data_IF_323219461676
#
_entry.id   IF_323219461676
#
_cell.length_a   1.000
_cell.length_b   1.000
_cell.length_c   1.000
_cell.angle_alpha   90.00
_cell.angle_beta   90.00
_cell.angle_gamma   90.00
#
_symmetry.space_group_name_H-M   'P 1'
#
loop_
_entity.id
_entity.type
_entity.pdbx_description
1 polymer ?
#
# COMPACT_ATOMS: atom_id res chain seq x y z
N UNK A 1 -26.15 7.14 2.29
CA UNK A 1 -25.30 6.36 1.52
C UNK A 1 -24.19 6.65 1.99
N UNK A 2 -23.52 5.75 2.84
CA UNK A 2 -22.86 5.47 3.65
C UNK A 2 -21.31 5.57 2.51
N UNK A 3 -20.64 6.08 2.40
CA UNK A 3 -19.42 5.99 1.65
C UNK A 3 -18.15 4.70 2.95
N UNK A 4 -17.71 4.10 1.92
CA UNK A 4 -16.91 3.17 2.46
C UNK A 4 -15.79 3.64 3.13
N UNK A 5 -15.41 4.47 3.87
CA UNK A 5 -14.22 5.03 4.16
C UNK A 5 -13.25 4.14 4.35
N UNK A 6 -11.60 4.70 3.60
CA UNK A 6 -11.16 3.90 2.83
C UNK A 6 -10.10 3.59 4.27
N UNK A 7 -9.55 2.62 3.84
CA UNK A 7 -8.61 2.07 5.06
C UNK A 7 -7.52 3.31 5.29
N UNK A 8 -6.35 4.13 4.22
CA UNK A 8 -6.03 4.91 4.29
C UNK A 8 -6.30 5.84 5.12
N UNK A 9 -7.42 6.53 5.28
CA UNK A 9 -8.11 7.49 6.26
C UNK A 9 -7.62 7.64 7.96
N UNK A 10 -7.22 6.31 7.89
CA UNK A 10 -7.25 6.15 9.69
C UNK A 10 -6.00 6.31 9.97
N UNK A 11 -5.13 6.22 9.35
CA UNK A 11 -3.61 6.90 9.95
C UNK A 11 -3.12 8.11 10.02
N UNK A 12 -3.90 8.94 8.88
CA UNK A 12 -3.16 10.14 8.66
C UNK A 12 -4.34 11.61 9.24
N UNK A 13 -5.58 11.06 9.65
CA UNK A 13 -6.97 11.93 10.14
C UNK A 13 -6.23 12.40 11.59
N UNK A 14 -5.10 12.19 12.31
CA UNK A 14 -4.79 12.81 13.49
C UNK A 14 -3.32 13.71 13.05
N UNK A 15 -2.59 13.65 11.72
CA UNK A 15 -1.21 14.09 11.14
C UNK A 15 -2.31 15.62 10.33
N UNK A 16 -3.00 15.35 9.43
CA UNK A 16 -3.31 16.41 8.63
C UNK A 16 -4.85 16.66 8.91
N UNK A 17 -4.84 18.19 8.67
CA UNK A 17 -6.05 18.54 9.05
C UNK A 17 -7.06 18.03 7.30
N UNK A 18 -8.70 18.35 7.69
CA UNK A 18 -9.44 17.75 6.47
C UNK A 18 -9.86 18.11 5.45
N UNK A 19 -9.29 20.16 5.58
CA UNK A 19 -9.26 20.72 4.20
C UNK A 19 -8.09 20.35 3.52
N UNK A 20 -7.11 19.42 4.12
CA UNK A 20 -5.70 19.54 2.89
C UNK A 20 -5.72 18.18 2.60
N UNK A 21 -7.00 17.60 2.75
CA UNK A 21 -6.74 16.11 1.99
C UNK A 21 -7.37 15.85 0.90
N UNK A 22 -6.59 14.93 0.15
CA UNK A 22 -7.17 14.97 -1.35
C UNK A 22 -7.85 13.59 -1.25
N UNK A 23 -9.11 13.03 -1.49
CA UNK A 23 -9.31 11.99 -1.28
C UNK A 23 -9.39 11.61 -3.26
N UNK A 24 -8.79 10.23 -3.17
CA UNK A 24 -8.63 9.84 -4.86
C UNK A 24 -8.82 8.10 -4.82
N UNK A 25 -9.71 8.13 -5.74
CA UNK A 25 -10.38 6.12 -6.21
C UNK A 25 -9.00 5.83 -6.59
N UNK A 26 -8.18 6.10 -7.44
CA UNK A 26 -7.05 5.25 -7.98
C UNK A 26 -5.64 5.88 -7.78
N UNK A 27 -4.56 5.05 -7.23
CA UNK A 27 -3.20 5.93 -6.96
C UNK A 27 -2.64 6.43 -7.54
N UNK A 28 -3.09 5.68 -8.88
CA UNK A 28 -2.33 6.73 -10.10
C UNK A 28 -2.63 8.15 -10.53
N UNK A 29 -3.55 8.68 -10.31
CA UNK A 29 -4.01 9.73 -10.22
C UNK A 29 -3.72 10.76 -9.24
N UNK A 30 -3.19 9.83 -7.54
CA UNK A 30 -2.23 10.36 -6.94
C UNK A 30 -1.01 11.34 -7.47
N UNK A 31 -0.30 10.21 -8.17
CA UNK A 31 1.07 9.85 -8.74
C UNK A 31 0.74 11.40 -9.19
N UNK A 32 -0.12 11.11 -9.91
CA UNK A 32 0.17 11.98 -11.59
C UNK A 32 -0.66 13.50 -11.30
N UNK A 33 -0.79 13.93 -10.15
CA UNK A 33 -1.31 14.74 -9.38
C UNK A 33 0.31 15.50 -8.73
N UNK A 34 0.84 14.95 -7.90
CA UNK A 34 2.06 14.76 -7.25
C UNK A 34 3.28 15.38 -8.48
N UNK A 35 2.92 14.49 -9.07
CA UNK A 35 3.77 15.03 -10.91
C UNK A 35 3.49 16.30 -11.43
N UNK A 36 2.59 17.16 -11.30
CA UNK A 36 2.04 18.24 -11.72
C UNK A 36 1.96 19.40 -10.48
N UNK A 37 2.71 19.10 -9.42
CA UNK A 37 2.49 19.98 -8.51
C UNK A 37 0.48 20.24 -8.08
N UNK A 38 -0.21 19.37 -8.01
CA UNK A 38 -1.53 19.47 -7.40
C UNK A 38 -1.37 18.55 -6.00
N UNK A 39 -0.56 18.60 -5.30
CA UNK A 39 -0.65 17.94 -4.12
C UNK A 39 1.02 17.91 -3.38
N UNK A 40 1.21 17.87 -2.40
CA UNK A 40 2.88 18.25 -2.07
C UNK A 40 3.17 16.54 -1.77
N UNK A 41 2.43 15.98 -0.57
CA UNK A 41 3.02 14.84 -0.37
C UNK A 41 1.46 13.64 -0.18
N UNK A 42 2.45 12.10 -0.87
CA UNK A 42 1.19 11.12 -0.86
C UNK A 42 1.94 10.08 -0.06
N UNK A 43 0.97 9.56 0.29
CA UNK A 43 0.91 8.37 1.77
C UNK A 43 0.98 7.13 0.77
N UNK A 44 1.58 6.08 0.83
CA UNK A 44 1.47 5.07 0.40
C UNK A 44 2.53 3.74 1.13
N UNK A 45 2.50 2.68 0.45
CA UNK A 45 3.77 1.51 1.28
C UNK A 45 4.56 1.79 -0.21
N UNK A 46 6.08 1.68 -0.12
CA UNK A 46 6.74 1.16 -0.58
C UNK A 46 7.20 0.31 -1.74
N UNK A 47 6.89 -0.51 -1.57
CA UNK A 47 6.20 -1.47 -2.53
C UNK A 47 5.63 -0.85 -4.15
N UNK A 48 4.31 -0.65 -3.63
CA UNK A 48 3.25 -0.02 -4.25
C UNK A 48 3.78 1.88 -5.02
N UNK A 49 4.62 2.01 -4.04
CA UNK A 49 4.55 3.41 -4.92
C UNK A 49 6.27 3.33 -5.62
N UNK A 50 6.93 2.41 -5.42
CA UNK A 50 8.28 1.98 -6.80
C UNK A 50 7.09 1.20 -8.05
N UNK A 51 6.46 0.48 -7.69
CA UNK A 51 5.79 -0.03 -8.95
C UNK A 51 4.69 0.69 -9.71
N UNK A 52 3.95 2.37 -9.03
CA UNK A 52 3.50 2.97 -9.70
C UNK A 52 4.50 3.95 -10.35
N UNK A 53 5.45 4.25 -10.03
CA UNK A 53 6.38 5.15 -10.66
C UNK A 53 7.00 4.96 -11.62
N UNK A 54 7.28 3.37 -11.95
CA UNK A 54 7.57 2.76 -13.35
C UNK A 54 6.07 2.49 -14.05
N UNK A 55 5.62 1.83 -13.59
CA UNK A 55 4.32 1.91 -14.88
C UNK A 55 4.16 3.38 -15.28
N UNK A 56 3.97 4.27 -14.51
CA UNK A 56 3.72 5.47 -15.20
C UNK A 56 4.50 6.47 -15.93
N UNK A 57 6.05 5.93 -15.98
CA UNK A 57 7.19 6.71 -15.97
C UNK A 57 7.34 7.68 -15.41
N UNK A 58 7.54 7.47 -13.91
CA UNK A 58 7.52 8.99 -13.78
C UNK A 58 8.42 9.02 -12.53
N UNK A 59 9.80 8.26 -13.12
CA UNK A 59 11.06 7.88 -12.22
C UNK A 59 11.86 9.38 -12.19
N UNK A 60 11.82 9.86 -13.39
CA UNK A 60 12.02 11.24 -13.65
C UNK A 60 11.47 12.42 -13.23
N UNK A 61 10.40 12.04 -12.53
CA UNK A 61 9.45 13.71 -12.39
C UNK A 61 9.94 14.38 -10.84
N UNK A 62 11.10 14.10 -9.61
CA UNK A 62 11.50 14.33 -8.77
C UNK A 62 10.87 14.10 -7.68
N UNK A 63 9.79 13.10 -7.84
CA UNK A 63 8.98 12.41 -6.93
C UNK A 63 10.17 11.36 -5.83
N UNK A 64 9.96 11.67 -5.00
CA UNK A 64 10.89 10.64 -4.08
C UNK A 64 10.13 10.38 -2.86
N UNK A 65 11.06 8.85 -2.13
CA UNK A 65 9.96 8.27 -0.94
C UNK A 65 11.22 9.38 0.03
N UNK A 66 10.15 9.78 1.40
CA UNK A 66 10.65 10.23 1.76
C UNK A 66 10.52 9.14 3.42
N UNK A 67 12.29 9.41 4.38
CA UNK A 67 12.49 8.61 5.75
C UNK A 67 12.76 9.25 6.59
N UNK A 68 12.14 9.07 8.02
CA UNK A 68 11.49 7.40 8.07
C UNK A 68 9.97 6.92 7.76
N UNK A 69 9.47 6.03 7.51
CA UNK A 69 7.93 5.64 7.19
C UNK A 69 7.36 6.49 8.20
N UNK A 70 5.94 7.09 8.03
CA UNK A 70 4.71 7.59 8.78
C UNK A 70 5.12 6.42 9.76
N UNK A 71 5.02 5.06 9.34
CA UNK A 71 4.30 3.82 10.71
C UNK A 71 4.59 2.77 9.88
N UNK A 72 4.42 1.72 10.45
CA UNK A 72 4.36 0.61 10.36
C UNK A 72 3.56 -0.18 10.75
N UNK A 73 3.05 -1.01 9.48
CA UNK A 73 1.63 -1.62 9.44
C UNK A 73 1.88 -3.16 9.25
N UNK A 74 1.40 -4.34 10.24
CA UNK A 74 1.92 -5.50 10.34
C UNK A 74 -0.03 -5.66 9.30
N UNK A 75 0.25 -6.19 7.82
CA UNK A 75 -0.73 -6.69 7.22
C UNK A 75 -1.18 -8.12 7.32
N UNK A 76 -2.42 -8.45 7.80
CA UNK A 76 -3.22 -9.67 7.59
C UNK A 76 -4.00 -10.02 6.81
N UNK A 77 -4.05 -11.77 5.99
CA UNK A 77 -4.96 -11.91 5.26
C UNK A 77 -6.34 -11.39 5.95
N UNK A 78 -7.15 -10.86 5.63
CA UNK A 78 -9.07 -10.96 6.01
C UNK A 78 -9.62 -12.40 5.68
N UNK A 79 -9.92 -13.19 6.46
CA UNK A 79 -10.90 -13.89 6.94
C UNK A 79 -12.23 -13.56 7.31
N UNK A 80 -13.45 -14.09 6.77
CA UNK A 80 -14.32 -14.38 7.16
C UNK A 80 -14.78 -15.01 8.05
N UNK A 81 -15.18 -15.17 9.53
CA UNK A 81 -15.67 -15.88 10.57
C UNK A 81 -16.05 -17.17 10.58
N UNK A 82 -16.97 -17.15 9.38
CA UNK A 82 -17.22 -18.21 9.15
C UNK A 82 -16.36 -19.48 8.65
N UNK A 83 -15.60 -18.69 8.07
CA UNK A 83 -14.31 -19.82 7.76
C UNK A 83 -12.90 -19.79 8.69
N UNK A 84 -13.02 -19.65 9.60
CA UNK A 84 -12.05 -19.81 10.96
C UNK A 84 -10.93 -21.07 10.53
N UNK A 85 -11.70 -22.07 10.60
CA UNK A 85 -10.67 -23.46 10.14
C UNK A 85 -9.53 -23.04 9.21
N UNK A 86 -9.88 -22.52 7.84
CA UNK A 86 -9.19 -21.93 7.03
C UNK A 86 -8.60 -21.22 7.55
N UNK A 87 -8.61 -20.23 8.12
CA UNK A 87 -6.91 -19.28 8.50
C UNK A 87 -6.17 -19.74 9.06
N UNK A 88 -6.49 -21.37 10.23
CA UNK A 88 -5.30 -22.20 10.32
C UNK A 88 -4.76 -22.48 9.40
N UNK A 89 -5.14 -23.03 8.41
CA UNK A 89 -4.41 -23.79 7.28
C UNK A 89 -3.65 -22.77 6.66
N UNK A 90 -4.00 -22.12 6.65
CA UNK A 90 -3.34 -20.89 5.45
C UNK A 90 -2.11 -20.24 6.11
N UNK A 91 -2.45 -19.64 7.77
CA UNK A 91 -1.24 -19.24 8.11
C UNK A 91 -0.14 -20.78 8.21
N UNK A 92 -0.55 -21.88 8.51
CA UNK A 92 0.08 -22.75 8.93
C UNK A 92 1.15 -23.06 7.17
N UNK A 93 0.08 -22.95 5.93
CA UNK A 93 1.22 -22.73 4.36
C UNK A 93 1.92 -21.99 4.37
N UNK A 94 1.44 -20.54 4.79
CA UNK A 94 2.11 -19.26 4.19
C UNK A 94 3.33 -19.89 5.71
N UNK A 95 3.58 -20.11 6.35
CA UNK A 95 4.74 -20.38 7.69
C UNK A 95 5.46 -21.07 6.95
N UNK A 96 5.15 -22.58 6.48
CA UNK A 96 6.03 -23.03 5.66
C UNK A 96 6.75 -23.00 4.13
N UNK A 97 6.26 -21.77 3.85
CA UNK A 97 6.74 -21.30 2.67
C UNK A 97 7.66 -19.96 2.71
N UNK A 98 7.12 -19.95 3.89
CA UNK A 98 8.72 -19.09 4.50
C UNK A 98 9.87 -19.24 4.84
N UNK A 99 9.67 -20.76 5.63
CA UNK A 99 10.73 -21.55 5.79
C UNK A 99 11.36 -22.14 4.97
N UNK A 100 10.90 -22.87 3.77
CA UNK A 100 11.13 -22.73 2.85
C UNK A 100 11.91 -22.35 1.64
N UNK A 101 11.36 -21.20 1.46
CA UNK A 101 11.70 -19.88 0.61
C UNK A 101 10.99 -19.30 -0.39
N UNK A 102 10.13 -20.29 -0.87
CA UNK A 102 8.94 -20.26 -1.69
C UNK A 102 8.55 -18.89 -1.77
N UNK A 103 7.82 -18.62 -0.92
CA UNK A 103 7.15 -16.63 -0.23
C UNK A 103 7.86 -15.99 -0.84
N UNK A 104 9.56 -16.15 -0.56
CA UNK A 104 10.37 -14.83 -0.85
C UNK A 104 10.93 -15.18 -2.35
N UNK A 105 10.82 -16.19 -2.95
CA UNK A 105 11.25 -16.06 -4.68
C UNK A 105 9.53 -15.74 -5.22
N UNK A 106 8.31 -15.82 -4.76
CA UNK A 106 6.93 -15.37 -5.01
C UNK A 106 7.06 -13.81 -5.29
N UNK A 107 7.25 -13.49 -3.95
CA UNK A 107 7.11 -11.98 -3.56
C UNK A 107 8.32 -11.06 -4.69
N UNK A 108 9.47 -11.93 -4.60
CA UNK A 108 10.69 -11.09 -5.73
C UNK A 108 9.77 -11.02 -6.86
N UNK A 109 9.29 -12.22 -7.51
CA UNK A 109 9.39 -12.23 -8.66
C UNK A 109 7.69 -11.35 -8.82
N UNK A 110 7.17 -10.90 -8.36
CA UNK A 110 5.88 -9.99 -8.26
C UNK A 110 6.55 -8.51 -8.40
N UNK A 111 7.75 -8.32 -7.28
CA UNK A 111 8.42 -6.97 -7.40
C UNK A 111 8.65 -6.78 -8.47
N UNK A 112 9.39 -7.48 -9.42
CA UNK A 112 9.99 -7.21 -10.38
C UNK A 112 9.44 -6.76 -11.83
N UNK A 113 8.09 -6.45 -11.48
CA UNK A 113 7.20 -5.85 -12.61
C UNK A 113 7.17 -4.66 -12.23
#
# INVERSE_FOLDING_TARGET
MSFCRCGAEKGTRKVVREENRIAVDHIEIAFRMLSRDRGDILITSPETGAAILRKLSLENSGIRMLEPPLTEIRLYTFLRKKHARLALKIAASIREMREDGTYQQIVKELAEF
#
